data_IF_730099988511
#
_entry.id   IF_730099988511
#
_cell.length_a   1.000
_cell.length_b   1.000
_cell.length_c   1.000
_cell.angle_alpha   90.00
_cell.angle_beta   90.00
_cell.angle_gamma   90.00
#
_symmetry.space_group_name_H-M   'P 1'
#
loop_
_entity.id
_entity.type
_entity.pdbx_description
1 polymer ?
#
# COMPACT_ATOMS: atom_id res chain seq x y z
N UNK A 1 -29.75 -65.44 -36.18
CA UNK A 1 -29.09 -64.48 -37.21
C UNK A 1 -28.90 -62.77 -37.01
N UNK A 2 -28.10 -62.05 -36.29
CA UNK A 2 -27.30 -61.31 -36.91
C UNK A 2 -27.53 -59.89 -36.99
N UNK A 3 -26.77 -58.92 -35.97
CA UNK A 3 -26.68 -57.81 -36.48
C UNK A 3 -25.86 -57.36 -37.10
N UNK A 4 -25.47 -56.47 -37.84
CA UNK A 4 -24.96 -55.21 -37.72
C UNK A 4 -25.57 -54.03 -38.53
N UNK A 5 -25.33 -52.25 -38.24
CA UNK A 5 -24.35 -51.62 -38.37
C UNK A 5 -23.83 -50.24 -37.55
N UNK A 6 -22.90 -49.83 -36.66
CA UNK A 6 -22.32 -49.22 -36.50
C UNK A 6 -22.01 -47.82 -37.22
N UNK A 7 -22.61 -46.94 -36.94
CA UNK A 7 -22.05 -45.63 -37.67
C UNK A 7 -20.84 -45.12 -36.76
N UNK A 8 -19.68 -43.99 -36.99
CA UNK A 8 -18.33 -44.42 -36.64
C UNK A 8 -18.29 -42.60 -36.66
N UNK A 9 -17.55 -42.02 -35.71
CA UNK A 9 -16.77 -41.09 -35.64
C UNK A 9 -17.08 -39.77 -36.13
N UNK A 10 -17.14 -38.48 -34.88
CA UNK A 10 -16.30 -37.67 -35.11
C UNK A 10 -16.34 -36.50 -33.69
N UNK A 11 -14.99 -36.29 -32.74
CA UNK A 11 -14.99 -35.79 -31.77
C UNK A 11 -14.63 -34.36 -32.20
N UNK A 12 -14.85 -33.20 -31.88
CA UNK A 12 -14.20 -31.88 -32.20
C UNK A 12 -13.12 -31.62 -31.64
N UNK A 13 -12.58 -31.32 -31.35
CA UNK A 13 -10.76 -30.89 -30.90
C UNK A 13 -11.60 -29.28 -29.94
N UNK A 14 -11.67 -29.13 -29.19
CA UNK A 14 -11.15 -27.77 -28.35
C UNK A 14 -10.22 -27.13 -29.03
N UNK A 15 -9.97 -25.77 -29.53
CA UNK A 15 -9.52 -24.66 -30.05
C UNK A 15 -8.58 -24.03 -29.22
N UNK A 16 -7.92 -23.26 -28.43
CA UNK A 16 -7.28 -22.61 -27.36
C UNK A 16 -7.74 -21.01 -27.57
N UNK A 17 -8.08 -20.67 -26.53
CA UNK A 17 -8.48 -19.05 -26.16
C UNK A 17 -7.20 -18.24 -25.96
N UNK A 18 -7.06 -16.92 -26.41
CA UNK A 18 -6.17 -16.07 -26.07
C UNK A 18 -5.96 -15.93 -25.00
N UNK A 19 -4.58 -16.01 -24.95
CA UNK A 19 -3.60 -15.30 -23.68
C UNK A 19 -3.83 -13.96 -22.97
N UNK A 20 -4.13 -13.51 -22.05
CA UNK A 20 -4.37 -12.30 -21.82
C UNK A 20 -3.19 -12.40 -20.25
N UNK A 21 -1.90 -11.92 -20.49
CA UNK A 21 -0.70 -11.64 -19.71
C UNK A 21 -1.45 -10.97 -18.65
N UNK A 22 -1.03 -11.91 -17.38
CA UNK A 22 -1.02 -11.29 -16.08
C UNK A 22 0.47 -11.90 -15.90
N UNK A 23 0.84 -10.01 -15.55
CA UNK A 23 2.88 -9.98 -15.26
C UNK A 23 2.22 -10.69 -13.69
N UNK A 24 2.82 -11.64 -13.30
CA UNK A 24 3.51 -12.22 -12.20
C UNK A 24 4.83 -11.63 -11.54
N UNK A 25 4.98 -10.66 -10.26
CA UNK A 25 6.20 -10.45 -10.10
C UNK A 25 6.56 -11.76 -9.15
N UNK A 26 7.84 -12.32 -9.42
CA UNK A 26 8.29 -13.50 -8.26
C UNK A 26 9.34 -12.73 -7.90
N UNK A 27 10.23 -12.59 -6.57
CA UNK A 27 11.18 -12.15 -6.23
C UNK A 27 12.67 -13.20 -6.47
N UNK A 28 13.49 -12.89 -7.36
CA UNK A 28 15.00 -13.78 -7.15
C UNK A 28 15.74 -14.06 -5.87
N UNK A 29 15.86 -14.71 -5.15
CA UNK A 29 17.13 -15.13 -4.63
C UNK A 29 18.69 -15.14 -5.27
N UNK A 30 19.24 -14.91 -4.56
CA UNK A 30 21.06 -15.80 -4.53
C UNK A 30 21.75 -14.62 -3.58
N UNK A 31 22.42 -15.24 -2.96
CA UNK A 31 23.41 -14.95 -2.07
C UNK A 31 24.81 -15.49 -2.50
N UNK A 32 25.90 -14.29 -2.16
CA UNK A 32 26.84 -14.83 -2.00
C UNK A 32 27.98 -13.96 -0.80
N UNK A 33 28.77 -14.26 -0.12
CA UNK A 33 29.30 -13.50 0.72
C UNK A 33 30.98 -13.28 0.38
N UNK A 34 32.02 -12.23 0.37
CA UNK A 34 33.37 -12.09 0.79
C UNK A 34 33.77 -11.62 1.90
N UNK A 35 34.56 -12.37 2.86
CA UNK A 35 35.19 -12.22 4.24
C UNK A 35 36.24 -11.60 4.35
N UNK A 36 36.53 -11.60 5.70
CA UNK A 36 37.85 -11.41 6.18
C UNK A 36 39.13 -9.78 6.01
N UNK A 37 38.96 -9.34 7.24
CA UNK A 37 40.22 -8.87 7.81
C UNK A 37 40.10 -8.43 9.48
N UNK A 38 39.89 -9.36 10.38
CA UNK A 38 41.29 -9.14 11.31
C UNK A 38 42.05 -8.51 12.02
N UNK A 39 42.05 -8.26 13.26
CA UNK A 39 43.05 -7.14 13.86
C UNK A 39 42.16 -6.99 15.03
N UNK A 40 42.78 -7.49 16.68
CA UNK A 40 43.35 -7.17 17.32
C UNK A 40 43.63 -6.32 18.43
N UNK A 41 43.48 -5.98 19.56
CA UNK A 41 43.96 -6.22 20.73
C UNK A 41 43.95 -4.81 21.17
N UNK A 42 43.70 -4.13 22.10
CA UNK A 42 44.41 -4.43 23.34
C UNK A 42 44.18 -3.69 24.90
N UNK A 43 43.81 -3.50 25.88
CA UNK A 43 43.75 -3.37 27.13
C UNK A 43 43.60 -2.16 27.72
N UNK A 44 43.30 -1.76 29.09
CA UNK A 44 43.57 -0.90 30.35
C UNK A 44 42.86 -0.16 30.63
N UNK A 45 41.73 0.52 31.74
CA UNK A 45 41.81 0.21 33.20
C UNK A 45 41.77 1.44 33.52
N UNK A 46 40.80 1.69 34.76
CA UNK A 46 40.49 2.39 35.58
C UNK A 46 39.43 2.84 36.66
N UNK A 47 39.49 1.81 37.45
CA UNK A 47 38.62 2.29 38.45
C UNK A 47 38.82 3.49 39.31
N UNK A 48 38.03 3.79 40.43
CA UNK A 48 36.73 5.00 40.88
C UNK A 48 37.21 5.31 42.01
N UNK A 49 36.52 6.89 42.06
CA UNK A 49 36.48 7.84 42.81
C UNK A 49 35.32 8.14 43.35
N UNK A 50 35.55 8.62 44.73
CA UNK A 50 33.85 8.37 45.54
C UNK A 50 32.93 9.41 44.90
N UNK A 51 31.59 9.41 45.90
CA UNK A 51 30.79 10.88 45.50
C UNK A 51 30.04 11.63 46.81
N UNK A 52 29.59 12.44 46.52
CA UNK A 52 28.52 12.96 47.86
C UNK A 52 27.09 13.95 46.71
N UNK A 53 26.03 13.95 47.44
CA UNK A 53 25.00 13.44 47.10
C UNK A 53 23.63 14.67 46.94
N UNK A 54 22.56 13.99 46.64
CA UNK A 54 21.03 14.78 46.84
C UNK A 54 20.95 15.53 45.86
N UNK A 55 19.69 15.42 45.33
CA UNK A 55 18.62 16.38 43.80
C UNK A 55 17.44 15.31 43.83
N UNK A 56 16.24 15.67 44.75
CA UNK A 56 14.78 14.69 45.03
C UNK A 56 13.88 15.46 43.83
N UNK A 57 13.67 14.01 43.22
CA UNK A 57 12.15 14.57 42.53
C UNK A 57 12.15 14.91 41.20
N UNK A 58 10.97 14.35 40.52
CA UNK A 58 9.76 13.56 40.49
C UNK A 58 9.67 11.85 40.04
N UNK A 59 8.88 11.19 40.47
CA UNK A 59 7.88 10.22 40.04
C UNK A 59 8.25 9.11 38.74
N UNK A 60 8.71 8.20 39.57
CA UNK A 60 9.57 7.07 38.63
C UNK A 60 8.13 6.41 38.00
N UNK A 61 8.27 6.33 36.46
CA UNK A 61 7.30 5.72 35.57
C UNK A 61 7.82 4.08 36.08
N UNK A 62 6.77 3.33 36.11
CA UNK A 62 7.39 1.98 35.95
C UNK A 62 8.15 1.24 35.12
N UNK A 63 9.15 1.00 35.46
CA UNK A 63 10.14 0.90 35.17
C UNK A 63 10.04 -0.83 34.14
N UNK A 64 9.96 -0.92 33.45
CA UNK A 64 9.81 -2.27 32.58
C UNK A 64 11.18 -3.03 33.19
N UNK A 65 10.94 -4.32 33.77
CA UNK A 65 12.27 -4.89 34.13
C UNK A 65 13.19 -5.65 32.93
N UNK A 66 14.01 -4.74 33.31
CA UNK A 66 15.77 -4.65 32.24
C UNK A 66 15.85 -6.35 32.11
N UNK A 67 15.43 -6.85 32.23
CA UNK A 67 16.06 -8.69 31.66
C UNK A 67 15.38 -8.36 30.19
N UNK A 68 16.88 -9.15 30.02
CA UNK A 68 17.05 -9.49 28.40
C UNK A 68 16.08 -10.00 27.52
N UNK A 69 15.49 -9.08 27.18
CA UNK A 69 13.87 -9.33 26.57
C UNK A 69 14.63 -10.44 25.33
N UNK A 70 14.18 -11.55 25.43
CA UNK A 70 14.31 -12.32 24.01
C UNK A 70 13.40 -12.17 22.56
N UNK A 71 14.03 -12.58 22.18
CA UNK A 71 13.04 -12.36 20.78
C UNK A 71 11.95 -12.55 20.34
N UNK A 72 11.44 -14.03 21.49
CA UNK A 72 10.28 -14.42 21.67
C UNK A 72 9.03 -13.60 22.25
N UNK A 73 9.69 -13.33 23.53
CA UNK A 73 8.88 -12.51 24.21
C UNK A 73 8.66 -11.15 23.91
N UNK A 74 9.17 -10.53 22.82
CA UNK A 74 8.96 -8.95 22.16
C UNK A 74 7.84 -9.92 20.60
N UNK A 75 8.36 -10.54 19.33
CA UNK A 75 8.00 -10.72 18.35
C UNK A 75 6.44 -11.39 18.84
N UNK A 76 6.50 -12.66 19.71
CA UNK A 76 4.88 -13.27 20.02
C UNK A 76 4.26 -12.08 20.51
N UNK A 77 4.05 -11.62 21.74
CA UNK A 77 3.17 -10.64 22.12
C UNK A 77 2.48 -9.57 20.95
N UNK A 78 3.03 -9.08 19.73
CA UNK A 78 3.04 -8.17 18.92
C UNK A 78 1.81 -8.59 18.10
N UNK A 79 2.57 -10.29 17.44
CA UNK A 79 1.96 -11.00 16.46
C UNK A 79 0.49 -12.00 16.90
N UNK A 80 0.52 -12.24 18.45
CA UNK A 80 -0.83 -12.50 18.95
C UNK A 80 -1.61 -11.02 18.94
N UNK A 81 -1.27 -9.87 19.37
CA UNK A 81 -2.26 -8.79 19.67
C UNK A 81 -2.62 -8.20 18.17
N UNK A 82 -1.50 -8.21 17.03
CA UNK A 82 -2.42 -8.00 15.54
C UNK A 82 -3.05 -8.68 15.42
N UNK A 83 -2.95 -10.19 15.50
CA UNK A 83 -4.01 -11.63 15.22
C UNK A 83 -5.52 -11.75 16.03
N UNK A 84 -5.41 -10.83 17.28
CA UNK A 84 -6.38 -10.50 17.87
C UNK A 84 -7.06 -9.48 17.31
N UNK A 85 -6.62 -8.39 17.07
CA UNK A 85 -7.12 -7.34 16.31
C UNK A 85 -7.87 -7.66 15.08
N UNK A 86 -7.09 -8.80 14.14
CA UNK A 86 -7.51 -9.43 13.03
C UNK A 86 -8.72 -9.82 13.30
N UNK A 87 -9.15 -10.84 14.24
CA UNK A 87 -10.43 -11.58 14.53
C UNK A 87 -11.29 -10.81 14.80
N UNK A 88 -11.14 -9.85 15.68
CA UNK A 88 -12.09 -8.57 16.35
C UNK A 88 -12.47 -8.16 14.81
N UNK A 89 -12.01 -7.46 14.35
CA UNK A 89 -12.25 -6.57 13.19
C UNK A 89 -13.04 -7.36 12.16
N UNK A 90 -12.94 -9.04 12.20
CA UNK A 90 -13.87 -9.99 11.26
C UNK A 90 -15.00 -10.15 12.03
N UNK A 91 -15.15 -9.96 13.34
CA UNK A 91 -16.25 -10.22 13.87
C UNK A 91 -16.81 -9.09 14.12
N UNK A 92 -16.31 -7.76 13.73
CA UNK A 92 -17.24 -6.69 13.39
C UNK A 92 -17.90 -6.57 12.09
N UNK A 93 -17.00 -7.10 11.37
CA UNK A 93 -17.20 -7.00 9.52
C UNK A 93 -18.53 -7.90 9.61
N UNK A 94 -18.68 -8.87 10.09
CA UNK A 94 -20.15 -9.92 10.08
C UNK A 94 -21.07 -9.12 10.70
N UNK A 95 -20.99 -8.90 12.11
CA UNK A 95 -22.34 -7.89 13.56
C UNK A 95 -22.52 -6.92 12.19
N UNK A 96 -21.70 -6.18 11.43
CA UNK A 96 -22.13 -4.79 10.56
C UNK A 96 -22.83 -5.16 9.04
N UNK A 97 -22.24 -6.03 8.48
CA UNK A 97 -22.64 -6.61 7.23
C UNK A 97 -24.11 -7.09 6.71
N UNK A 98 -24.55 -6.91 8.87
CA UNK A 98 -26.10 -7.59 8.56
C UNK A 98 -27.08 -6.63 7.70
N UNK A 99 -28.39 -6.72 6.76
CA UNK A 99 -28.92 -5.34 6.35
C UNK A 99 -29.87 -4.33 7.29
N UNK A 100 -28.98 -3.79 7.71
CA UNK A 100 -29.28 -2.69 8.23
C UNK A 100 -28.80 -1.39 7.74
N UNK A 101 -29.68 -0.32 7.04
CA UNK A 101 -29.06 0.77 6.48
C UNK A 101 -28.44 2.10 6.90
N UNK A 102 -27.80 1.17 7.99
CA UNK A 102 -26.90 2.89 9.16
C UNK A 102 -25.47 1.78 8.97
N UNK A 103 -25.52 0.88 9.07
CA UNK A 103 -24.02 -0.30 8.98
C UNK A 103 -23.11 0.09 8.10
N UNK A 104 -22.91 0.59 6.78
CA UNK A 104 -21.96 0.97 5.79
C UNK A 104 -20.69 1.34 6.29
N UNK A 105 -20.96 2.34 7.05
CA UNK A 105 -19.72 2.79 7.35
C UNK A 105 -19.05 2.52 8.34
N UNK A 106 -19.58 1.76 9.47
CA UNK A 106 -18.85 0.88 10.29
C UNK A 106 -18.31 -0.68 9.98
N UNK A 107 -18.99 -1.18 8.73
CA UNK A 107 -18.35 -2.14 7.84
C UNK A 107 -17.08 -1.85 7.11
N UNK A 108 -16.96 -0.90 6.28
CA UNK A 108 -15.86 0.02 6.15
C UNK A 108 -14.76 0.29 6.88
N UNK A 109 -15.09 0.73 8.07
CA UNK A 109 -14.30 1.08 8.82
C UNK A 109 -13.59 -0.40 9.70
N UNK A 110 -14.79 -1.47 10.06
CA UNK A 110 -14.13 -2.91 10.37
C UNK A 110 -13.06 -3.41 8.81
N UNK A 111 -13.56 -3.38 7.82
CA UNK A 111 -13.03 -3.60 6.67
C UNK A 111 -11.14 -2.98 6.70
N UNK A 112 -11.28 -1.77 6.91
CA UNK A 112 -9.98 -0.81 6.90
C UNK A 112 -9.19 -1.18 8.30
N UNK A 113 -9.41 -1.79 9.57
CA UNK A 113 -8.82 -2.52 10.86
C UNK A 113 -8.42 -3.92 9.78
N UNK A 114 -9.34 -4.99 9.93
CA UNK A 114 -8.94 -6.07 8.46
C UNK A 114 -7.59 -6.15 8.51
N UNK A 115 -7.60 -5.27 6.91
CA UNK A 115 -6.64 -5.35 6.30
C UNK A 115 -5.53 -4.20 6.70
N UNK A 116 -5.45 -3.59 7.93
CA UNK A 116 -4.49 -2.85 8.48
C UNK A 116 -3.71 -3.97 9.22
N UNK A 117 -4.48 -4.85 10.15
CA UNK A 117 -3.87 -5.97 11.12
C UNK A 117 -3.10 -6.74 10.03
N UNK A 118 -4.00 -7.19 9.00
CA UNK A 118 -3.51 -8.09 8.22
C UNK A 118 -2.16 -7.76 7.15
N UNK A 119 -1.48 -6.52 7.05
CA UNK A 119 -0.62 -6.12 6.63
C UNK A 119 0.46 -5.81 7.38
N UNK A 120 0.50 -5.21 8.56
CA UNK A 120 1.17 -5.44 9.90
C UNK A 120 1.96 -6.86 10.20
N UNK A 121 1.13 -7.86 10.11
CA UNK A 121 0.78 -9.77 10.33
C UNK A 121 2.25 -9.71 9.28
N UNK A 122 1.65 -9.55 8.01
CA UNK A 122 2.40 -9.89 6.63
C UNK A 122 3.65 -8.95 6.34
N UNK A 123 3.70 -7.75 6.92
CA UNK A 123 5.09 -7.21 7.36
C UNK A 123 5.97 -7.55 8.16
N UNK A 124 5.65 -7.64 9.37
CA UNK A 124 6.48 -8.70 10.96
C UNK A 124 6.41 -9.86 10.13
N UNK A 125 6.23 -10.87 9.22
CA UNK A 125 6.74 -11.96 8.63
C UNK A 125 7.39 -11.64 7.96
N UNK A 126 7.39 -11.02 7.06
CA UNK A 126 8.47 -10.84 5.81
C UNK A 126 9.79 -9.91 6.75
N UNK A 127 9.88 -9.10 7.14
CA UNK A 127 11.26 -8.56 7.89
C UNK A 127 11.98 -9.73 9.11
N UNK A 128 10.88 -10.36 9.99
CA UNK A 128 11.49 -11.09 11.06
C UNK A 128 11.46 -12.98 10.82
N UNK A 129 11.38 -13.14 8.69
CA UNK A 129 10.81 -14.04 8.47
C UNK A 129 12.47 -15.09 9.00
N UNK A 130 13.88 -14.94 9.72
CA UNK A 130 14.57 -15.49 9.96
C UNK A 130 14.39 -16.00 11.67
N UNK A 131 13.67 -15.36 12.36
CA UNK A 131 12.85 -16.01 13.67
C UNK A 131 12.37 -16.88 13.74
N UNK A 132 11.01 -17.08 12.79
CA UNK A 132 10.42 -17.53 12.34
C UNK A 132 10.31 -18.91 11.59
N UNK A 133 9.54 -19.98 11.50
CA UNK A 133 9.36 -21.18 10.61
C UNK A 133 8.80 -20.64 9.11
N UNK A 134 10.25 -20.67 8.08
CA UNK A 134 9.99 -19.63 6.81
C UNK A 134 9.17 -20.18 6.12
N UNK A 135 8.82 -21.68 5.72
CA UNK A 135 7.50 -22.44 5.09
C UNK A 135 6.24 -22.00 5.49
N UNK A 136 5.97 -21.77 6.74
CA UNK A 136 4.28 -21.31 7.53
C UNK A 136 4.08 -19.49 7.42
N UNK A 137 5.51 -18.93 7.12
CA UNK A 137 5.54 -17.27 7.22
C UNK A 137 5.34 -16.99 5.94
N UNK A 138 5.82 -17.67 4.11
CA UNK A 138 5.91 -17.42 3.21
C UNK A 138 4.48 -18.05 2.74
N UNK A 139 3.77 -18.87 3.21
CA UNK A 139 2.68 -19.43 3.04
C UNK A 139 1.62 -18.60 3.05
N UNK A 140 1.57 -18.04 4.67
CA UNK A 140 0.36 -17.10 5.51
C UNK A 140 0.38 -15.61 4.65
N UNK A 141 1.82 -15.34 4.59
CA UNK A 141 2.15 -13.62 4.14
C UNK A 141 1.57 -13.61 1.90
N UNK A 142 1.36 -14.91 1.89
CA UNK A 142 0.84 -14.81 0.24
C UNK A 142 -0.45 -15.02 0.26
N UNK A 143 -1.21 -15.86 1.58
CA UNK A 143 -2.60 -15.96 1.87
C UNK A 143 -3.44 -13.96 2.23
N UNK A 144 -2.11 -13.70 3.18
CA UNK A 144 -2.73 -12.48 3.60
C UNK A 144 -2.47 -11.37 2.61
N UNK A 145 -1.22 -11.34 1.68
CA UNK A 145 -1.80 -10.13 0.37
C UNK A 145 -2.58 -10.59 -0.54
N UNK A 146 -2.85 -11.87 -0.94
CA UNK A 146 -4.29 -11.83 -1.39
C UNK A 146 -5.30 -11.30 -1.01
N UNK A 147 -5.74 -11.77 0.38
CA UNK A 147 -7.10 -11.44 1.16
C UNK A 147 -6.96 -9.59 1.09
N UNK A 148 -5.42 -8.82 1.50
CA UNK A 148 -5.29 -7.68 1.78
C UNK A 148 -5.86 -7.47 0.58
N UNK A 149 -5.54 -7.16 -0.94
CA UNK A 149 -5.81 -7.65 -2.49
C UNK A 149 -7.52 -7.46 -2.58
N UNK A 150 -7.65 -7.87 -2.28
CA UNK A 150 -9.33 -8.43 -2.49
C UNK A 150 -9.89 -7.65 -1.86
N UNK A 151 -9.80 -7.36 -0.74
CA UNK A 151 -11.03 -6.42 0.22
C UNK A 151 -10.53 -4.59 -0.19
N UNK A 152 -8.90 -4.53 -1.18
CA UNK A 152 -9.17 -3.26 -1.06
C UNK A 152 -9.66 -2.13 -2.18
N UNK A 153 -9.78 -3.44 -3.15
CA UNK A 153 -10.01 -2.68 -4.84
C UNK A 153 -11.56 -2.07 -4.72
N UNK A 154 -12.65 -2.54 -3.84
CA UNK A 154 -14.00 -1.87 -3.84
C UNK A 154 -14.06 -0.45 -3.16
N UNK A 155 -12.91 -0.27 -2.03
CA UNK A 155 -12.45 0.93 -1.63
C UNK A 155 -11.44 2.42 -2.43
N UNK A 156 -10.68 0.86 -3.40
CA UNK A 156 -10.28 2.00 -4.31
C UNK A 156 -10.75 2.68 -5.15
N UNK A 157 -11.75 2.25 -5.85
CA UNK A 157 -12.90 2.29 -7.01
C UNK A 157 -13.59 3.60 -6.11
N UNK A 158 -13.92 3.52 -5.06
CA UNK A 158 -15.08 4.37 -4.71
C UNK A 158 -13.93 5.52 -4.04
N UNK A 159 -12.80 5.63 -4.05
CA UNK A 159 -12.11 6.99 -3.33
C UNK A 159 -11.50 7.21 -5.03
N UNK A 160 -11.33 6.69 -5.76
CA UNK A 160 -10.58 7.05 -7.08
C UNK A 160 -11.85 7.76 -7.79
N UNK A 161 -13.19 7.44 -7.59
CA UNK A 161 -14.22 7.56 -7.83
C UNK A 161 -14.47 9.47 -7.92
N UNK A 162 -14.62 9.49 -6.58
CA UNK A 162 -14.63 10.40 -5.24
C UNK A 162 -13.36 11.92 -6.05
N UNK A 163 -12.24 11.22 -6.33
CA UNK A 163 -10.98 12.10 -6.33
C UNK A 163 -11.46 12.54 -7.73
N UNK A 164 -11.95 11.50 -9.07
CA UNK A 164 -11.83 12.08 -10.27
C UNK A 164 -13.08 13.33 -10.68
N UNK A 165 -14.02 13.01 -9.45
CA UNK A 165 -15.26 13.83 -10.19
C UNK A 165 -15.06 15.18 -9.33
N UNK A 166 -14.28 15.23 -7.87
CA UNK A 166 -14.18 16.06 -7.53
C UNK A 166 -12.74 16.95 -8.45
N UNK A 167 -11.99 16.20 -9.02
CA UNK A 167 -11.21 17.32 -9.41
C UNK A 167 -11.74 17.82 -11.39
N UNK A 168 -12.40 16.85 -11.55
CA UNK A 168 -13.57 17.71 -13.03
C UNK A 168 -14.50 18.40 -12.40
N UNK A 169 -14.84 18.68 -11.12
CA UNK A 169 -15.59 19.73 -10.67
C UNK A 169 -14.52 21.15 -10.67
N UNK A 170 -13.41 21.06 -9.67
CA UNK A 170 -12.60 22.08 -9.91
C UNK A 170 -12.06 22.24 -11.22
N UNK A 171 -11.58 21.45 -12.35
CA UNK A 171 -10.96 21.67 -13.81
C UNK A 171 -12.47 22.86 -14.32
N UNK A 172 -13.89 22.31 -14.04
CA UNK A 172 -14.71 23.03 -14.49
C UNK A 172 -15.40 23.95 -14.15
N UNK A 173 -14.85 24.65 -12.96
CA UNK A 173 -15.40 25.74 -12.52
C UNK A 173 -15.01 27.22 -12.91
N UNK A 174 -15.87 27.94 -12.55
CA UNK A 174 -15.48 29.29 -13.21
C UNK A 174 -14.55 29.27 -13.11
N UNK A 175 -13.72 29.95 -14.01
CA UNK A 175 -12.34 30.80 -14.21
C UNK A 175 -12.31 32.07 -13.39
N UNK A 176 -11.51 32.76 -12.35
CA UNK A 176 -11.03 33.39 -11.76
C UNK A 176 -11.68 35.05 -12.24
N UNK A 177 -12.37 35.53 -12.08
CA UNK A 177 -12.48 37.06 -12.63
C UNK A 177 -11.63 37.41 -13.75
N UNK A 178 -11.59 37.57 -15.12
CA UNK A 178 -10.46 37.61 -15.66
C UNK A 178 -10.13 39.30 -15.07
N UNK A 179 -8.83 39.39 -14.78
CA UNK A 179 -8.22 41.12 -15.03
C UNK A 179 -8.42 41.98 -15.32
N UNK A 180 -8.89 43.18 -14.56
CA UNK A 180 -9.30 44.25 -15.26
C UNK A 180 -9.02 44.69 -16.49
N UNK A 181 -8.93 44.53 -17.52
CA UNK A 181 -8.15 44.90 -18.82
C UNK A 181 -8.40 44.50 -20.27
N UNK A 182 -9.54 44.48 -20.45
CA UNK A 182 -9.34 43.59 -21.94
C UNK A 182 -10.80 43.99 -22.20
N UNK A 183 -11.05 45.12 -22.78
CA UNK A 183 -12.35 46.00 -23.16
C UNK A 183 -11.84 46.03 -24.55
N UNK A 184 -12.18 44.71 -25.69
CA UNK A 184 -12.40 44.47 -26.93
C UNK A 184 -12.22 43.32 -27.13
N UNK A 185 -13.53 42.28 -27.28
CA UNK A 185 -13.49 41.24 -28.40
C UNK A 185 -14.94 40.85 -28.48
N UNK A 186 -16.05 42.00 -29.35
CA UNK A 186 -17.35 40.87 -29.44
C UNK A 186 -17.43 39.47 -30.56
N UNK A 187 -16.51 39.09 -31.08
CA UNK A 187 -16.73 37.64 -31.72
C UNK A 187 -16.29 36.86 -31.31
N UNK A 188 -14.94 37.49 -30.53
CA UNK A 188 -14.27 35.98 -29.83
C UNK A 188 -14.33 35.63 -28.23
N UNK A 189 -15.35 36.65 -27.58
CA UNK A 189 -16.14 36.31 -26.22
C UNK A 189 -17.17 35.40 -26.66
N UNK A 190 -17.86 35.32 -27.77
CA UNK A 190 -18.79 34.23 -28.03
C UNK A 190 -18.06 32.68 -28.53
N UNK A 191 -17.27 32.72 -29.18
CA UNK A 191 -16.23 31.82 -29.41
C UNK A 191 -16.11 30.79 -28.69
N UNK A 192 -15.21 31.81 -27.23
CA UNK A 192 -14.67 31.23 -26.15
C UNK A 192 -16.08 30.59 -25.11
N UNK A 193 -17.09 31.64 -25.16
CA UNK A 193 -17.97 31.31 -24.22
C UNK A 193 -18.62 29.37 -24.87
N UNK A 194 -18.69 29.51 -26.36
CA UNK A 194 -19.51 28.62 -27.06
C UNK A 194 -17.68 27.46 -26.67
N UNK A 195 -17.53 27.86 -27.06
CA UNK A 195 -15.95 26.84 -26.34
C UNK A 195 -15.55 26.34 -25.15
N UNK A 196 -15.95 27.36 -24.17
CA UNK A 196 -16.12 26.65 -22.39
C UNK A 196 -17.38 26.00 -22.18
N UNK A 197 -18.53 26.30 -23.43
CA UNK A 197 -19.98 25.68 -22.81
C UNK A 197 -19.34 23.90 -23.63
N UNK A 198 -19.01 23.70 -24.24
CA UNK A 198 -18.36 22.55 -25.33
C UNK A 198 -17.43 21.55 -24.09
N UNK A 199 -16.48 22.38 -23.57
CA UNK A 199 -15.79 21.87 -22.49
C UNK A 199 -17.09 21.37 -21.09
N UNK A 200 -17.35 22.42 -20.62
CA UNK A 200 -18.05 22.05 -19.76
C UNK A 200 -19.21 20.33 -20.04
N UNK A 201 -19.98 20.73 -21.10
CA UNK A 201 -20.40 19.55 -21.70
C UNK A 201 -19.55 18.26 -21.29
N UNK A 202 -18.64 18.23 -22.15
CA UNK A 202 -17.07 17.31 -22.36
C UNK A 202 -16.79 16.81 -21.27
N UNK A 203 -16.64 17.51 -19.78
CA UNK A 203 -16.41 17.30 -18.60
C UNK A 203 -17.89 16.82 -17.53
N UNK A 204 -18.61 17.07 -17.89
CA UNK A 204 -19.85 16.48 -17.94
C UNK A 204 -20.05 14.85 -18.18
N UNK A 205 -19.80 14.67 -19.16
CA UNK A 205 -20.02 13.71 -20.23
C UNK A 205 -18.98 12.62 -19.58
N UNK A 206 -17.43 12.91 -19.46
CA UNK A 206 -16.09 12.43 -18.85
C UNK A 206 -16.66 11.74 -17.36
N UNK A 207 -17.67 13.01 -16.51
CA UNK A 207 -17.79 12.51 -15.57
C UNK A 207 -19.37 11.01 -15.15
N UNK A 208 -19.61 11.12 -16.05
CA UNK A 208 -20.87 10.26 -16.45
C UNK A 208 -20.45 8.82 -16.88
N UNK A 209 -19.32 9.17 -17.61
CA UNK A 209 -18.22 8.17 -18.42
C UNK A 209 -17.56 7.39 -17.21
N UNK A 210 -17.12 7.63 -16.08
CA UNK A 210 -15.68 7.37 -15.06
C UNK A 210 -17.00 6.94 -14.11
N UNK A 211 -18.13 7.47 -13.82
CA UNK A 211 -19.18 7.13 -12.60
C UNK A 211 -19.91 5.31 -12.83
N UNK A 212 -19.89 5.62 -14.27
CA UNK A 212 -20.29 4.27 -14.65
C UNK A 212 -19.54 3.45 -14.74
N UNK A 213 -18.26 3.60 -15.18
CA UNK A 213 -17.19 2.74 -15.37
C UNK A 213 -16.74 2.43 -13.19
N UNK A 214 -16.41 2.94 -13.00
CA UNK A 214 -15.69 2.66 -11.48
C UNK A 214 -17.15 2.60 -10.48
N UNK A 215 -18.08 2.61 -10.96
CA UNK A 215 -19.37 2.08 -10.17
C UNK A 215 -19.40 0.27 -10.61
N UNK A 216 -19.10 -0.03 -11.95
CA UNK A 216 -19.52 -0.96 -12.52
C UNK A 216 -17.95 -1.87 -11.70
N UNK A 217 -16.93 -1.71 -11.46
CA UNK A 217 -15.62 -1.82 -11.33
C UNK A 217 -16.04 -1.99 -9.93
N UNK A 218 -16.09 -1.30 -9.15
CA UNK A 218 -17.02 -1.37 -7.67
C UNK A 218 -17.85 -2.93 -7.10
N UNK A 219 -19.03 -2.61 -7.87
CA UNK A 219 -20.37 -3.82 -8.04
C UNK A 219 -19.25 -4.76 -8.27
N UNK A 220 -18.28 -5.52 -8.98
CA UNK A 220 -17.48 -6.51 -9.15
C UNK A 220 -16.71 -6.56 -8.22
N UNK A 221 -15.98 -5.78 -7.69
CA UNK A 221 -15.29 -6.07 -6.61
C UNK A 221 -15.14 -6.15 -5.66
N UNK A 222 -17.06 -6.00 -5.42
CA UNK A 222 -17.78 -6.28 -3.90
C UNK A 222 -18.47 -7.91 -4.42
N UNK A 223 -18.95 -7.60 -5.05
CA UNK A 223 -19.71 -9.54 -4.88
C UNK A 223 -17.76 -10.63 -5.03
N UNK A 224 -16.74 -9.97 -5.60
CA UNK A 224 -15.68 -11.04 -5.80
C UNK A 224 -15.42 -10.76 -3.97
N UNK A 225 -15.12 -9.59 -3.06
CA UNK A 225 -14.90 -9.63 -1.60
C UNK A 225 -16.14 -10.64 -1.22
N UNK A 226 -17.05 -10.67 -1.27
CA UNK A 226 -17.90 -11.48 -0.49
C UNK A 226 -17.82 -13.01 -1.09
N UNK A 227 -17.38 -12.98 -2.56
CA UNK A 227 -17.53 -14.53 -2.76
C UNK A 227 -15.96 -15.11 -1.85
N UNK A 228 -14.91 -14.15 -2.04
CA UNK A 228 -13.51 -14.59 -1.29
C UNK A 228 -14.26 -14.54 0.44
N UNK A 229 -14.43 -13.63 0.86
CA UNK A 229 -15.05 -14.25 2.19
C UNK A 229 -15.53 -15.36 2.95
N UNK A 230 -16.74 -15.82 1.94
CA UNK A 230 -17.10 -17.36 1.99
C UNK A 230 -16.28 -18.38 1.16
N UNK A 231 -15.48 -18.06 1.06
CA UNK A 231 -14.58 -19.62 0.68
C UNK A 231 -13.58 -20.21 1.62
N UNK A 232 -13.25 -21.40 1.28
CA UNK A 232 -12.82 -22.23 2.09
C UNK A 232 -10.93 -21.97 1.82
N UNK A 233 -10.70 -21.07 1.03
CA UNK A 233 -9.25 -20.46 1.13
C UNK A 233 -9.67 -19.23 2.54
N UNK A 234 -10.13 -18.61 2.25
CA UNK A 234 -10.50 -17.46 3.39
C UNK A 234 -10.33 -17.86 4.53
N UNK A 235 -11.25 -18.81 5.01
CA UNK A 235 -11.77 -19.83 6.37
C UNK A 235 -10.35 -20.80 6.83
N UNK A 236 -9.52 -21.06 5.56
CA UNK A 236 -8.30 -21.27 6.27
C UNK A 236 -7.26 -20.51 6.63
N UNK A 237 -7.26 -19.28 6.14
CA UNK A 237 -6.62 -18.11 6.52
C UNK A 237 -6.82 -17.31 7.71
N UNK A 238 -8.20 -16.99 8.39
CA UNK A 238 -9.05 -17.44 9.34
C UNK A 238 -8.63 -17.96 10.75
N UNK A 239 -8.57 -19.41 10.32
CA UNK A 239 -8.01 -20.49 11.05
C UNK A 239 -6.28 -20.53 11.41
N UNK A 240 -5.55 -20.33 10.18
CA UNK A 240 -3.79 -19.93 10.25
C UNK A 240 -3.84 -18.74 11.45
N UNK A 241 -4.80 -17.69 11.48
CA UNK A 241 -4.42 -16.60 12.34
C UNK A 241 -5.14 -16.74 13.12
N UNK A 242 -6.23 -17.78 13.78
CA UNK A 242 -6.55 -17.90 15.15
C UNK A 242 -5.12 -18.84 15.90
N UNK A 243 -4.69 -19.65 15.02
CA UNK A 243 -3.71 -20.55 15.57
C UNK A 243 -2.54 -19.86 15.71
N UNK A 244 -2.20 -18.43 15.41
CA UNK A 244 -1.35 -17.41 15.19
C UNK A 244 -1.52 -16.67 16.76
N UNK A 245 -2.72 -16.66 16.82
CA UNK A 245 -3.27 -15.74 18.38
C UNK A 245 -3.06 -16.71 19.26
N UNK A 246 -2.54 -17.86 19.44
CA UNK A 246 -2.42 -18.47 20.76
C UNK A 246 -0.87 -18.95 20.33
N UNK A 247 -0.45 -19.62 19.46
CA UNK A 247 0.97 -19.77 19.60
C UNK A 247 1.44 -19.29 18.07
N UNK A 248 2.94 -19.16 18.15
CA UNK A 248 3.77 -18.48 17.65
C UNK A 248 4.95 -19.36 17.46
N UNK A 249 5.04 -19.88 15.86
CA UNK A 249 5.84 -20.56 15.12
C UNK A 249 7.35 -20.55 14.82
N UNK A 250 8.14 -20.12 16.39
CA UNK A 250 9.07 -19.79 16.14
C UNK A 250 10.35 -20.80 15.42
N UNK A 251 11.42 -20.66 14.34
CA UNK A 251 12.06 -21.65 14.10
C UNK A 251 13.02 -22.11 15.61
N UNK A 252 13.00 -23.04 14.87
CA UNK A 252 14.02 -24.57 16.12
C UNK A 252 15.57 -23.32 15.90
N UNK A 253 15.92 -23.39 17.51
CA UNK A 253 17.16 -22.58 17.78
C UNK A 253 17.48 -21.94 19.13
N UNK A 254 18.78 -22.33 19.50
CA UNK A 254 18.81 -22.68 21.04
C UNK A 254 18.40 -21.24 21.74
N UNK A 255 17.80 -22.13 22.41
CA UNK A 255 16.67 -21.22 23.35
C UNK A 255 17.43 -19.90 24.01
N UNK A 256 16.65 -18.57 24.08
CA UNK A 256 17.42 -17.56 24.68
C UNK A 256 18.24 -16.45 23.73
N UNK A 257 17.40 -16.39 22.17
CA UNK A 257 18.33 -15.30 21.29
C UNK A 257 17.31 -14.36 22.04
N UNK A 258 18.52 -12.61 22.46
CA UNK A 258 18.20 -12.00 22.64
C UNK A 258 17.57 -10.71 21.64
N UNK A 259 16.98 -9.91 22.14
CA UNK A 259 16.48 -9.04 21.56
C UNK A 259 16.74 -8.11 20.27
N UNK A 260 17.98 -7.84 20.43
CA UNK A 260 19.05 -7.67 19.78
C UNK A 260 19.03 -8.25 17.83
N UNK A 261 18.68 -9.63 18.14
CA UNK A 261 18.79 -10.21 16.99
C UNK A 261 17.28 -9.64 16.04
N UNK A 262 16.32 -8.82 16.96
CA UNK A 262 15.29 -8.08 15.88
C UNK A 262 15.78 -6.69 15.58
N UNK A 263 16.60 -6.45 15.84
CA UNK A 263 17.51 -5.11 15.57
C UNK A 263 18.56 -5.38 14.09
N UNK A 264 18.93 -6.33 13.82
CA UNK A 264 19.66 -6.40 12.68
C UNK A 264 18.58 -6.46 11.50
N UNK A 265 17.41 -7.32 11.84
CA UNK A 265 16.56 -7.34 10.86
C UNK A 265 15.85 -6.29 10.01
N UNK A 266 15.56 -5.13 11.23
CA UNK A 266 15.25 -3.65 11.06
C UNK A 266 15.66 -3.14 10.44
N UNK A 267 17.39 -3.01 11.22
CA UNK A 267 18.74 -2.41 10.33
C UNK A 267 19.01 -2.31 8.59
N UNK A 268 18.68 -3.89 8.17
CA UNK A 268 18.39 -4.35 7.42
C UNK A 268 17.34 -3.69 6.50
N UNK A 269 15.83 -3.46 6.86
CA UNK A 269 14.66 -2.96 6.17
C UNK A 269 15.05 -1.41 5.96
N UNK A 270 15.57 -1.14 7.13
CA UNK A 270 15.57 0.64 7.11
C UNK A 270 16.82 1.09 5.85
N UNK A 271 17.76 0.14 5.49
CA UNK A 271 18.98 0.26 4.80
C UNK A 271 18.77 0.48 3.45
N UNK A 272 17.68 -0.91 3.41
CA UNK A 272 17.28 -1.46 2.19
C UNK A 272 16.12 0.39 1.20
N UNK A 273 15.27 0.37 2.58
CA UNK A 273 14.48 1.67 2.72
C UNK A 273 15.38 2.68 1.84
N UNK A 274 16.69 3.35 2.77
CA UNK A 274 17.28 4.05 2.59
C UNK A 274 18.11 4.49 0.87
N UNK A 275 18.40 3.24 1.26
CA UNK A 275 18.79 2.78 -0.58
C UNK A 275 17.69 2.67 -1.63
N UNK A 276 16.90 2.51 -1.64
CA UNK A 276 15.31 2.43 -2.43
C UNK A 276 15.33 4.08 -2.74
N UNK A 277 15.19 5.05 -1.49
CA UNK A 277 14.77 6.36 -1.32
C UNK A 277 16.02 7.39 -2.15
N UNK A 278 17.32 6.53 -2.12
CA UNK A 278 18.66 7.08 -2.86
C UNK A 278 18.73 7.01 -4.11
N UNK A 279 17.95 6.10 -4.43
CA UNK A 279 17.70 5.81 -6.01
C UNK A 279 16.54 6.27 -6.80
N UNK A 280 15.75 7.00 -6.29
CA UNK A 280 14.73 8.08 -6.50
C UNK A 280 14.93 8.86 -7.56
N UNK A 281 14.22 9.10 -8.67
CA UNK A 281 14.76 9.89 -10.33
C UNK A 281 14.88 11.39 -8.90
N UNK A 282 16.02 12.17 -9.65
CA UNK A 282 15.85 13.49 -9.64
C UNK A 282 14.32 14.22 -9.62
N UNK A 283 14.62 15.66 -9.37
CA UNK A 283 13.18 15.93 -10.10
C UNK A 283 13.68 17.19 -11.53
N UNK A 284 14.66 16.96 -11.66
CA UNK A 284 14.87 17.73 -13.49
C UNK A 284 15.00 16.56 -13.75
N UNK A 285 14.10 15.64 -13.94
CA UNK A 285 13.96 14.56 -15.11
C UNK A 285 13.18 14.98 -16.00
N UNK A 286 12.99 15.73 -16.75
CA UNK A 286 12.24 16.44 -18.09
C UNK A 286 12.41 15.38 -19.17
N UNK A 287 12.07 14.75 -20.19
CA UNK A 287 10.16 14.59 -19.79
C UNK A 287 9.82 13.09 -19.11
N UNK A 288 8.66 13.28 -18.64
CA UNK A 288 8.00 12.86 -17.50
C UNK A 288 8.16 10.98 -17.86
N UNK A 289 8.37 9.99 -17.00
CA UNK A 289 8.55 8.87 -17.54
C UNK A 289 7.27 8.24 -16.36
N UNK A 290 6.21 7.31 -16.82
CA UNK A 290 5.20 6.50 -16.35
C UNK A 290 6.28 5.46 -15.76
N UNK A 291 7.56 4.87 -16.06
CA UNK A 291 8.05 3.78 -15.85
C UNK A 291 9.10 4.07 -14.53
N UNK A 292 8.73 5.30 -13.48
CA UNK A 292 9.16 5.87 -12.95
C UNK A 292 8.88 6.04 -11.57
N UNK A 293 7.16 5.26 -11.90
CA UNK A 293 6.14 4.97 -10.73
C UNK A 293 6.51 4.46 -9.89
N UNK A 294 7.08 2.87 -10.79
CA UNK A 294 7.59 1.52 -10.12
C UNK A 294 8.05 1.71 -8.76
N UNK A 295 9.47 2.62 -9.26
CA UNK A 295 10.66 2.92 -8.34
C UNK A 295 9.98 3.51 -6.71
N UNK A 296 8.57 4.87 -6.98
CA UNK A 296 8.17 5.36 -6.23
C UNK A 296 7.09 4.19 -5.07
N UNK A 297 6.62 3.29 -6.27
CA UNK A 297 6.10 1.92 -5.40
C UNK A 297 6.41 1.31 -4.82
N UNK A 298 7.58 0.81 -5.16
CA UNK A 298 8.94 0.07 -4.40
C UNK A 298 9.14 1.09 -3.11
N UNK A 299 9.72 1.74 -3.07
CA UNK A 299 10.23 3.06 -1.87
C UNK A 299 8.78 2.81 -0.42
N UNK A 300 7.67 3.10 -1.28
CA UNK A 300 6.72 3.38 -0.45
C UNK A 300 5.99 1.48 0.42
N UNK A 301 6.07 0.56 -0.35
CA UNK A 301 6.20 -0.76 0.03
C UNK A 301 7.50 -1.19 1.23
N UNK A 302 8.42 -0.19 0.90
CA UNK A 302 9.77 -0.45 1.83
C UNK A 302 9.69 0.06 2.97
N UNK A 303 9.25 1.23 2.84
CA UNK A 303 8.64 2.34 4.25
C UNK A 303 7.88 1.71 4.95
N UNK A 304 6.82 1.14 4.35
CA UNK A 304 5.94 0.48 4.99
C UNK A 304 6.17 -0.52 5.87
N UNK A 305 7.56 -1.41 5.15
CA UNK A 305 8.10 -2.42 6.10
C UNK A 305 9.36 -2.55 7.09
N UNK A 306 9.68 -1.10 6.69
CA UNK A 306 10.47 -0.39 7.88
C UNK A 306 9.37 -0.51 8.80
N UNK A 307 8.34 0.79 9.09
CA UNK A 307 7.32 0.75 9.72
C UNK A 307 6.78 0.00 10.56
N UNK A 308 6.73 -1.49 9.97
CA UNK A 308 6.01 -2.34 10.71
C UNK A 308 7.12 -3.09 11.22
N UNK A 309 8.44 -2.88 10.89
CA UNK A 309 9.50 -3.80 11.69
C UNK A 309 10.44 -2.82 12.92
N UNK A 310 9.49 -1.68 12.64
CA UNK A 310 9.78 -0.39 14.12
C UNK A 310 9.05 -0.82 14.80
N UNK A 311 7.38 -1.06 14.57
CA UNK A 311 6.49 -0.95 15.54
C UNK A 311 6.92 -2.36 16.52
N UNK A 312 7.49 -3.23 16.02
CA UNK A 312 7.48 -4.05 16.83
C UNK A 312 8.90 -4.21 17.87
N UNK A 313 9.88 -3.32 17.05
CA UNK A 313 11.19 -3.41 18.44
C UNK A 313 11.19 -1.83 19.40
N UNK A 314 10.70 -0.96 18.50
CA UNK A 314 10.39 0.06 19.73
C UNK A 314 8.77 -0.28 20.11
N UNK A 315 8.10 -0.88 19.87
CA UNK A 315 6.76 -0.72 20.42
C UNK A 315 5.86 0.07 19.99
N UNK A 316 6.04 1.20 19.13
CA UNK A 316 5.16 2.08 18.23
C UNK A 316 5.59 2.44 17.32
N UNK A 317 4.79 3.16 16.24
CA UNK A 317 5.02 3.81 14.92
C UNK A 317 6.19 4.93 15.33
N UNK A 318 6.64 5.26 14.46
CA UNK A 318 7.42 6.37 14.31
C UNK A 318 6.63 7.64 13.83
N UNK A 319 6.53 8.79 14.64
CA UNK A 319 5.40 9.28 13.55
C UNK A 319 6.39 10.49 12.61
N UNK A 320 7.75 10.53 13.16
CA UNK A 320 8.44 11.29 11.62
C UNK A 320 8.06 10.57 9.90
N UNK A 321 8.03 9.19 10.67
CA UNK A 321 7.52 8.49 9.02
C UNK A 321 6.15 8.66 8.37
N UNK A 322 4.78 9.32 9.34
CA UNK A 322 4.03 9.58 9.17
C UNK A 322 3.44 10.46 7.78
N UNK A 323 4.45 11.49 7.83
CA UNK A 323 4.37 12.54 6.63
C UNK A 323 4.35 12.05 5.24
N UNK A 324 6.21 11.39 4.82
CA UNK A 324 6.58 11.04 3.98
C UNK A 324 6.00 9.69 3.62
N UNK A 325 5.19 8.87 4.63
CA UNK A 325 4.15 7.75 4.08
C UNK A 325 2.65 8.14 3.91
N UNK A 326 2.62 9.36 4.11
CA UNK A 326 0.73 9.65 3.46
C UNK A 326 1.30 10.34 2.12
N UNK A 327 2.68 10.61 1.99
CA UNK A 327 2.72 12.07 0.57
C UNK A 327 2.87 10.94 -0.52
N UNK A 328 3.71 9.49 -0.12
CA UNK A 328 3.45 7.73 -0.83
C UNK A 328 2.19 7.60 -1.04
N UNK A 329 1.37 7.51 -0.45
CA UNK A 329 -0.12 6.84 -0.25
C UNK A 329 -1.10 8.03 -1.37
N UNK A 330 -0.78 9.26 -1.42
CA UNK A 330 -1.18 10.66 -2.42
C UNK A 330 -0.49 10.19 -3.67
N UNK A 331 0.68 9.91 -4.17
CA UNK A 331 0.99 9.76 -5.03
C UNK A 331 0.98 8.45 -5.79
N UNK A 332 0.30 7.28 -4.93
CA UNK A 332 -0.12 6.60 -5.58
C UNK A 332 -1.77 5.97 -6.30
N UNK A 333 -2.60 7.28 -5.31
CA UNK A 333 -3.60 7.61 -5.65
C UNK A 333 -3.74 8.29 -6.92
N UNK A 334 -2.64 9.64 -7.17
CA UNK A 334 -2.85 9.97 -8.25
C UNK A 334 -2.40 9.29 -9.37
N UNK A 335 -1.14 8.56 -9.26
CA UNK A 335 -1.14 7.61 -10.67
C UNK A 335 -1.85 6.42 -10.98
N UNK A 336 -2.77 6.11 -9.88
CA UNK A 336 -4.18 5.34 -10.39
C UNK A 336 -5.21 5.95 -11.15
N UNK A 337 -5.51 7.26 -10.44
CA UNK A 337 -6.49 8.22 -10.83
C UNK A 337 -6.04 8.68 -12.32
N UNK A 338 -4.58 8.79 -12.94
CA UNK A 338 -4.14 9.18 -14.27
C UNK A 338 -4.58 8.45 -15.26
N UNK A 339 -4.00 6.93 -14.51
CA UNK A 339 -4.43 5.19 -14.99
C UNK A 339 -5.94 4.76 -15.49
N UNK A 340 -6.65 5.75 -14.64
CA UNK A 340 -8.15 5.32 -14.71
C UNK A 340 -8.76 6.33 -15.84
N UNK A 341 -8.38 7.80 -15.49
CA UNK A 341 -8.58 8.67 -16.63
C UNK A 341 -8.06 8.50 -18.15
N UNK A 342 -6.91 7.99 -18.26
CA UNK A 342 -6.57 7.37 -19.45
C UNK A 342 -6.91 6.07 -20.33
N UNK A 343 -7.70 5.09 -19.30
CA UNK A 343 -8.14 4.07 -19.58
C UNK A 343 -10.04 4.26 -20.08
N UNK A 344 -10.09 5.64 -19.67
CA UNK A 344 -11.74 5.77 -19.73
C UNK A 344 -11.66 6.44 -21.29
N UNK A 345 -10.40 7.29 -21.58
CA UNK A 345 -10.38 8.13 -23.07
C UNK A 345 -9.68 6.91 -23.78
N UNK A 346 -9.79 5.61 -24.21
CA UNK A 346 -9.56 4.42 -24.44
C UNK A 346 -11.01 3.74 -24.96
N UNK A 347 -12.12 4.93 -24.40
CA UNK A 347 -13.21 3.77 -24.37
C UNK A 347 -13.99 4.05 -25.78
N UNK A 348 -14.83 3.53 -27.09
CA UNK A 348 -15.08 3.32 -27.68
C UNK A 348 -16.18 4.65 -27.93
N UNK A 349 -16.56 5.06 -28.84
CA UNK A 349 -17.30 6.54 -30.07
C UNK A 349 -17.42 7.31 -28.47
N UNK A 350 -16.67 7.44 -27.81
CA UNK A 350 -16.66 9.07 -26.54
C UNK A 350 -16.53 10.22 -28.11
N UNK A 351 -17.32 11.26 -27.22
CA UNK A 351 -16.86 12.52 -28.29
C UNK A 351 -16.02 13.07 -27.95
N UNK A 352 -15.46 13.86 -29.06
CA UNK A 352 -14.07 14.63 -29.15
C UNK A 352 -14.02 15.51 -27.59
N UNK A 353 -14.92 16.19 -27.57
CA UNK A 353 -14.41 16.87 -25.86
C UNK A 353 -15.20 16.27 -24.46
N UNK A 354 -15.15 14.97 -24.78
CA UNK A 354 -14.96 14.04 -23.43
C UNK A 354 -13.83 13.39 -24.02
N UNK A 355 -13.21 13.03 -24.97
CA UNK A 355 -11.77 12.83 -24.70
C UNK A 355 -10.66 13.43 -24.17
N UNK A 356 -11.33 15.40 -24.53
CA UNK A 356 -10.09 16.20 -24.22
C UNK A 356 -10.09 16.36 -22.75
N UNK A 357 -11.36 16.67 -22.47
CA UNK A 357 -11.74 16.67 -20.62
C UNK A 357 -10.70 15.77 -20.08
N UNK A 358 -11.03 14.30 -20.40
CA UNK A 358 -9.81 13.23 -19.50
C UNK A 358 -8.62 13.36 -19.78
N UNK A 359 -8.02 14.00 -20.99
CA UNK A 359 -6.77 14.09 -21.63
C UNK A 359 -6.27 15.07 -20.18
N UNK A 360 -7.38 16.28 -20.38
CA UNK A 360 -6.97 17.44 -19.26
C UNK A 360 -6.88 16.91 -17.64
N UNK A 361 -7.40 15.83 -17.50
CA UNK A 361 -7.68 15.51 -16.40
C UNK A 361 -6.61 14.24 -15.25
N UNK A 362 -6.17 13.86 -16.71
CA UNK A 362 -5.33 12.91 -16.56
C UNK A 362 -3.64 13.72 -16.33
N UNK A 363 -3.35 14.81 -17.36
CA UNK A 363 -2.90 15.57 -16.70
C UNK A 363 -2.63 16.70 -15.52
N UNK A 364 -3.85 17.15 -15.31
CA UNK A 364 -4.19 17.09 -13.66
C UNK A 364 -3.48 16.47 -12.90
N UNK A 365 -4.02 15.08 -12.86
CA UNK A 365 -3.63 13.46 -11.98
C UNK A 365 -2.10 13.51 -11.64
N UNK A 366 -1.41 13.97 -13.37
CA UNK A 366 0.10 13.62 -13.64
C UNK A 366 0.89 15.01 -12.32
N UNK A 367 -0.01 16.23 -12.55
CA UNK A 367 1.04 17.20 -12.02
C UNK A 367 0.71 16.40 -10.26
N UNK A 368 -0.20 16.01 -9.83
CA UNK A 368 -1.03 15.70 -8.49
C UNK A 368 0.29 14.65 -7.87
N UNK A 369 0.69 13.73 -9.03
CA UNK A 369 1.59 12.59 -8.85
C UNK A 369 3.27 13.67 -8.48
N UNK A 370 3.59 14.43 -9.15
CA UNK A 370 4.68 15.55 -9.23
C UNK A 370 4.65 16.04 -7.93
N UNK A 371 3.56 16.52 -7.67
CA UNK A 371 3.26 17.43 -6.06
C UNK A 371 3.77 16.32 -5.16
N UNK A 372 3.02 15.42 -4.77
CA UNK A 372 3.11 14.19 -4.15
C UNK A 372 4.82 13.96 -3.78
N UNK A 373 5.29 13.72 -5.09
CA UNK A 373 7.16 13.65 -4.66
C UNK A 373 7.61 14.71 -4.20
N UNK A 374 7.44 15.71 -4.46
CA UNK A 374 7.77 17.33 -3.98
C UNK A 374 7.65 17.44 -2.46
N UNK A 375 6.56 16.47 -1.63
CA UNK A 375 5.85 16.69 -0.50
C UNK A 375 6.93 15.72 0.22
N UNK A 376 6.95 14.64 -0.61
CA UNK A 376 7.69 13.27 -0.12
C UNK A 376 9.61 13.77 0.21
N UNK A 377 9.74 14.91 -1.06
CA UNK A 377 11.06 15.35 -0.40
C UNK A 377 11.40 16.23 0.77
N UNK A 378 9.94 17.18 0.43
CA UNK A 378 10.51 17.82 1.76
C UNK A 378 9.69 17.42 3.26
N UNK A 379 9.11 16.65 3.21
CA UNK A 379 8.82 15.50 4.42
C UNK A 379 9.96 14.30 4.90
N UNK A 380 10.86 14.36 4.45
CA UNK A 380 11.67 13.06 4.13
C UNK A 380 12.54 13.80 5.31
N UNK A 381 12.67 12.76 6.79
CA UNK A 381 13.08 13.15 7.78
C UNK A 381 15.44 13.04 7.47
N UNK A 382 15.64 12.00 6.96
CA UNK A 382 17.00 12.13 6.61
C UNK A 382 17.52 12.65 4.94
N UNK A 383 16.52 13.25 4.62
CA UNK A 383 16.85 14.53 3.68
C UNK A 383 18.01 15.89 3.87
N UNK A 384 18.26 15.68 5.07
CA UNK A 384 19.24 16.84 5.96
C UNK A 384 20.42 15.95 5.70
N UNK A 385 20.89 15.17 6.17
CA UNK A 385 21.93 14.21 6.37
C UNK A 385 22.70 14.11 4.83
N UNK A 386 22.34 14.06 3.69
CA UNK A 386 22.38 14.27 2.25
C UNK A 386 22.92 15.31 1.83
N UNK A 387 22.36 16.49 2.02
CA UNK A 387 22.93 17.78 1.74
C UNK A 387 24.06 18.29 2.59
N UNK A 388 24.95 17.57 3.07
CA UNK A 388 26.50 18.04 3.74
C UNK A 388 27.32 18.08 2.34
N UNK A 389 27.87 19.02 1.65
CA UNK A 389 29.26 18.89 0.57
C UNK A 389 30.83 17.96 1.47
#
# INVERSE_FOLDING_TARGET
MRRPDQQTTTRPTTGPAPETGAAADTPAAADTPAAAATGAESLSGGTPGPGHPAGTGPAAAPGRPAGDLTTEAVLAPYLRAQAADFLRSLRLHHEHSAPADSGGHDAAAATRALRRAARRISGSLHTFRAALDPLWADQLRTELTWLTGVLAREHAYANRLTRLVEALHQLSGPALPAARGARAAGEGAASDAQGRAALGVGAARAGALLERRLTLARTRSHSAALQALGSSRFHAVADAVALLASDVPLAPGPAGRGSEELLEPAERAEQRLLAAVAALPPEDSEPYNEAQDAVWHQARLLLRLHRYAHEVVLGAADPALAAPGHALDLHRDAVEAAGAAAAAARTPRIAPATAYALGVLHADQRHEVEAARAVFRESWPYATVLTAP
#
